data_IF_836830539654
#
_entry.id   IF_836830539654
#
_cell.length_a   1.000
_cell.length_b   1.000
_cell.length_c   1.000
_cell.angle_alpha   90.00
_cell.angle_beta   90.00
_cell.angle_gamma   90.00
#
_symmetry.space_group_name_H-M   'P 1'
#
loop_
_entity.id
_entity.type
_entity.pdbx_description
1 polymer ?
#
# COMPACT_ATOMS: atom_id res chain seq x y z
N UNK A 1 -10.16 -13.59 22.97
CA UNK A 1 -8.94 -12.90 22.20
C UNK A 1 -9.24 -11.80 22.94
N UNK A 2 -9.79 -11.00 22.24
CA UNK A 2 -10.09 -9.15 22.06
C UNK A 2 -10.64 -8.80 23.15
N UNK A 3 -11.57 -9.73 23.98
CA UNK A 3 -13.03 -9.32 24.63
C UNK A 3 -12.28 -9.99 26.26
N UNK A 4 -12.72 -9.11 27.30
CA UNK A 4 -12.45 -9.81 28.57
C UNK A 4 -13.39 -10.72 29.05
N UNK A 5 -13.15 -11.45 30.16
CA UNK A 5 -14.22 -12.99 30.05
C UNK A 5 -15.38 -12.55 30.51
N UNK A 6 -15.77 -11.30 30.71
CA UNK A 6 -17.00 -10.58 31.11
C UNK A 6 -17.93 -10.35 29.18
N UNK A 7 -17.33 -10.34 28.43
CA UNK A 7 -17.35 -10.34 27.20
C UNK A 7 -17.29 -8.76 26.96
N UNK A 8 -16.77 -7.52 27.72
CA UNK A 8 -17.01 -6.03 27.40
C UNK A 8 -15.12 -6.11 26.78
N UNK A 9 -15.02 -4.85 26.08
CA UNK A 9 -13.90 -4.67 25.31
C UNK A 9 -12.53 -4.03 26.42
N UNK A 10 -11.69 -4.38 26.21
CA UNK A 10 -10.64 -3.25 26.87
C UNK A 10 -10.75 -1.97 26.16
N UNK A 11 -10.24 -1.54 27.32
CA UNK A 11 -10.37 0.31 27.62
C UNK A 11 -8.74 0.90 27.27
N UNK A 12 -8.61 1.85 26.95
CA UNK A 12 -7.22 2.64 26.75
C UNK A 12 -6.57 2.63 28.19
N UNK A 13 -5.03 1.62 27.60
CA UNK A 13 -4.03 2.14 29.09
C UNK A 13 -4.11 0.36 29.67
N UNK A 14 -5.54 -0.28 29.33
CA UNK A 14 -5.36 -1.74 29.92
C UNK A 14 -4.49 -3.05 29.04
N UNK A 15 -3.55 -3.82 29.67
CA UNK A 15 -2.76 -4.75 29.08
C UNK A 15 -4.14 -5.66 28.42
N UNK A 16 -3.64 -6.46 27.47
CA UNK A 16 -4.30 -7.16 26.35
C UNK A 16 -3.33 -8.21 26.30
N UNK A 17 -3.38 -9.39 27.47
CA UNK A 17 -2.83 -10.70 27.69
C UNK A 17 -3.01 -11.42 26.51
N UNK A 18 -1.95 -12.01 25.76
CA UNK A 18 -1.88 -13.23 24.95
C UNK A 18 -1.02 -14.11 24.94
N UNK A 19 -1.07 -15.30 26.14
CA UNK A 19 -0.25 -16.11 25.99
C UNK A 19 0.05 -17.42 25.05
N UNK A 20 -1.02 -17.02 24.40
CA UNK A 20 -1.42 -18.34 23.37
C UNK A 20 -0.56 -17.68 22.49
N UNK A 21 -1.08 -16.38 21.45
CA UNK A 21 0.16 -16.16 21.01
C UNK A 21 1.94 -15.93 21.32
N UNK A 22 2.24 -15.81 22.45
CA UNK A 22 3.65 -16.29 22.53
C UNK A 22 4.20 -17.34 22.90
N UNK A 23 3.66 -18.40 22.91
CA UNK A 23 3.17 -19.99 22.91
C UNK A 23 4.04 -20.34 20.84
N UNK A 24 2.89 -19.31 20.40
CA UNK A 24 2.97 -20.02 18.94
C UNK A 24 4.42 -19.30 18.11
N UNK A 25 4.41 -17.80 18.74
CA UNK A 25 5.95 -17.35 18.36
C UNK A 25 7.52 -18.02 19.11
N UNK A 26 7.32 -18.75 20.23
CA UNK A 26 8.00 -19.07 21.14
C UNK A 26 8.35 -20.94 20.07
N UNK A 27 7.09 -21.40 19.70
CA UNK A 27 7.34 -22.93 18.67
C UNK A 27 8.12 -22.09 17.37
N UNK A 28 7.63 -21.24 16.97
CA UNK A 28 8.06 -21.07 15.39
C UNK A 28 9.25 -20.03 15.72
N UNK A 29 10.15 -19.63 16.55
CA UNK A 29 11.22 -19.17 17.32
C UNK A 29 12.23 -20.32 17.21
N UNK A 30 11.58 -21.51 17.94
CA UNK A 30 12.44 -22.76 17.87
C UNK A 30 12.36 -23.73 16.66
N UNK A 31 11.41 -23.76 16.59
CA UNK A 31 11.83 -24.90 14.77
C UNK A 31 11.12 -24.35 13.61
N UNK A 32 11.86 -22.85 13.55
CA UNK A 32 11.48 -22.35 12.08
C UNK A 32 9.98 -22.30 11.26
N UNK A 33 9.80 -22.00 10.27
CA UNK A 33 8.69 -21.53 9.39
C UNK A 33 8.34 -22.87 9.28
N UNK A 34 9.06 -24.03 9.13
CA UNK A 34 8.31 -25.53 9.46
C UNK A 34 7.63 -25.85 10.25
N UNK A 35 7.66 -26.06 11.63
CA UNK A 35 6.66 -25.87 12.32
C UNK A 35 4.67 -25.61 11.61
N UNK A 36 5.35 -24.08 11.39
CA UNK A 36 3.77 -23.75 10.73
C UNK A 36 2.85 -24.20 9.17
N UNK A 37 3.99 -24.81 8.07
CA UNK A 37 3.98 -25.11 7.06
C UNK A 37 3.60 -26.64 7.33
N UNK A 38 4.31 -27.93 7.95
CA UNK A 38 4.63 -28.92 8.52
C UNK A 38 4.84 -29.94 8.98
N UNK A 39 4.41 -28.87 10.37
CA UNK A 39 5.13 -29.19 11.90
C UNK A 39 3.16 -28.87 12.80
N UNK A 40 3.39 -29.56 13.97
CA UNK A 40 2.32 -29.52 14.93
C UNK A 40 1.11 -28.12 14.62
N UNK A 41 1.83 -27.30 14.41
CA UNK A 41 1.06 -26.06 14.25
C UNK A 41 0.30 -26.10 12.86
N UNK A 42 0.61 -26.53 11.94
CA UNK A 42 0.00 -26.75 10.99
C UNK A 42 -1.31 -27.84 10.86
N UNK A 43 -1.11 -29.00 11.76
CA UNK A 43 -1.91 -30.10 12.55
C UNK A 43 -3.09 -29.58 12.35
N UNK A 44 -2.62 -28.51 14.12
CA UNK A 44 -3.82 -28.08 14.53
C UNK A 44 -4.35 -26.88 14.05
N UNK A 45 -4.12 -26.09 12.90
CA UNK A 45 -4.82 -25.01 12.13
C UNK A 45 -5.51 -25.94 11.14
N UNK A 46 -5.05 -27.05 10.68
CA UNK A 46 -5.75 -27.91 9.42
C UNK A 46 -7.28 -28.54 10.26
N UNK A 47 -6.60 -28.87 11.54
CA UNK A 47 -8.37 -29.88 12.28
C UNK A 47 -9.14 -28.83 12.31
N UNK A 48 -8.72 -27.68 13.29
CA UNK A 48 -9.71 -26.33 13.09
C UNK A 48 -10.49 -25.98 11.81
N UNK A 49 -9.49 -25.70 11.00
CA UNK A 49 -10.32 -25.20 9.25
C UNK A 49 -10.95 -26.22 9.41
N UNK A 50 -10.33 -27.40 9.02
CA UNK A 50 -11.81 -28.84 8.54
C UNK A 50 -13.03 -28.82 9.11
N UNK A 51 -12.69 -28.73 10.74
CA UNK A 51 -13.84 -28.73 11.75
C UNK A 51 -14.71 -27.92 11.21
N UNK A 52 -14.54 -26.39 10.89
CA UNK A 52 -15.32 -25.71 10.27
C UNK A 52 -15.55 -25.36 8.71
N UNK A 53 -15.62 -26.45 7.91
CA UNK A 53 -16.07 -26.57 6.61
C UNK A 53 -15.10 -25.49 5.87
N UNK A 54 -13.86 -25.25 6.34
CA UNK A 54 -12.63 -24.62 5.07
C UNK A 54 -12.77 -25.11 3.95
N UNK A 55 -12.05 -24.16 3.10
CA UNK A 55 -11.42 -25.45 1.72
C UNK A 55 -10.07 -25.26 1.83
N UNK A 56 -9.47 -25.15 2.78
CA UNK A 56 -7.98 -25.21 2.74
C UNK A 56 -7.44 -26.40 3.06
N UNK A 57 -6.90 -26.70 2.36
CA UNK A 57 -6.25 -28.16 2.26
C UNK A 57 -4.77 -28.50 3.10
N UNK A 58 -4.41 -29.30 3.53
CA UNK A 58 -3.05 -30.08 3.65
C UNK A 58 -2.39 -29.98 2.46
N UNK A 59 -2.01 -29.52 1.44
CA UNK A 59 -1.83 -29.99 0.15
C UNK A 59 -1.35 -27.85 0.25
N UNK A 60 -2.15 -27.10 0.26
CA UNK A 60 -2.40 -25.93 0.34
C UNK A 60 -0.89 -25.13 1.45
N UNK A 61 -1.21 -25.51 2.56
CA UNK A 61 -0.01 -25.41 3.46
C UNK A 61 1.39 -26.54 2.93
N UNK A 62 1.32 -27.28 2.61
CA UNK A 62 2.86 -28.11 2.14
C UNK A 62 3.50 -27.45 0.57
N UNK A 63 2.23 -26.64 -0.19
CA UNK A 63 2.64 -26.39 -1.55
C UNK A 63 2.95 -24.98 -1.44
N UNK A 64 2.66 -24.19 -0.32
CA UNK A 64 2.96 -22.54 -0.20
C UNK A 64 4.25 -22.48 0.21
N UNK A 65 5.01 -21.41 -0.90
CA UNK A 65 6.11 -21.14 -0.96
C UNK A 65 6.12 -19.41 -1.28
N UNK A 66 7.20 -18.74 -0.08
CA UNK A 66 7.85 -17.53 -0.54
C UNK A 66 8.32 -17.29 -2.38
N UNK A 67 8.11 -16.17 -2.14
CA UNK A 67 8.14 -15.88 -3.80
C UNK A 67 9.19 -15.04 -3.70
N UNK A 68 10.80 -14.87 -4.30
CA UNK A 68 11.50 -13.95 -4.26
C UNK A 68 11.64 -13.36 -5.87
N UNK A 69 12.14 -12.02 -5.90
CA UNK A 69 11.90 -11.97 -7.58
C UNK A 69 12.44 -10.16 -7.43
N UNK A 70 13.05 -9.80 -8.56
CA UNK A 70 13.46 -8.54 -8.81
C UNK A 70 12.40 -7.44 -8.71
N UNK A 71 12.28 -6.27 -8.10
CA UNK A 71 11.50 -5.45 -8.10
C UNK A 71 11.48 -4.76 -9.23
N UNK A 72 10.29 -3.78 -9.93
CA UNK A 72 9.71 -2.85 -10.61
C UNK A 72 11.23 -2.09 -10.87
N UNK A 73 11.71 -1.74 -11.72
CA UNK A 73 11.87 -0.24 -11.95
C UNK A 73 11.80 0.63 -12.68
N UNK A 74 11.61 1.96 -12.15
CA UNK A 74 11.28 3.34 -12.75
C UNK A 74 12.58 4.14 -12.93
N UNK A 75 12.43 5.08 -13.16
CA UNK A 75 12.33 6.39 -13.25
C UNK A 75 11.92 7.75 -12.71
N UNK A 76 12.06 9.10 -12.17
CA UNK A 76 11.45 9.71 -11.96
C UNK A 76 12.37 10.91 -11.70
N UNK A 77 12.62 12.03 -12.31
CA UNK A 77 13.50 13.11 -12.62
C UNK A 77 14.76 13.17 -11.67
N UNK A 78 15.36 11.55 -12.59
CA UNK A 78 17.08 11.37 -12.00
C UNK A 78 16.95 10.66 -10.32
N UNK A 79 15.50 10.18 -10.43
CA UNK A 79 15.81 9.10 -9.26
C UNK A 79 15.37 7.80 -9.74
N UNK A 80 16.33 6.36 -9.13
CA UNK A 80 15.82 5.22 -9.66
C UNK A 80 14.32 5.14 -8.80
N UNK A 81 13.55 4.47 -8.88
CA UNK A 81 12.69 3.72 -8.15
C UNK A 81 12.28 2.37 -8.30
N UNK A 82 12.52 1.89 -6.77
CA UNK A 82 12.60 0.63 -7.09
C UNK A 82 11.03 -0.05 -5.50
N UNK A 83 10.21 -0.58 -6.69
CA UNK A 83 8.83 -1.35 -6.16
C UNK A 83 8.95 -2.65 -6.54
N UNK A 84 7.68 -3.31 -5.42
CA UNK A 84 7.03 -4.57 -5.94
C UNK A 84 6.72 -4.87 -7.12
N UNK A 85 6.82 -6.13 -7.95
CA UNK A 85 6.15 -6.42 -8.96
C UNK A 85 4.93 -6.70 -8.95
N UNK A 86 4.15 -6.97 -9.98
CA UNK A 86 2.95 -7.71 -10.11
C UNK A 86 3.23 -8.92 -8.96
N UNK A 87 1.44 -9.20 -8.09
CA UNK A 87 0.40 -8.82 -8.14
C UNK A 87 0.26 -7.67 -7.16
N UNK A 88 1.14 -7.03 -6.57
CA UNK A 88 2.08 -5.67 -5.98
C UNK A 88 1.31 -4.82 -6.91
N UNK A 89 1.16 -3.53 -6.67
CA UNK A 89 0.84 -2.01 -6.94
C UNK A 89 2.22 -1.24 -7.49
N UNK A 90 3.15 -1.46 -7.62
CA UNK A 90 4.73 -1.03 -7.62
C UNK A 90 4.72 -0.23 -9.18
N UNK A 91 4.29 -1.09 -10.29
CA UNK A 91 4.13 -1.31 -11.53
C UNK A 91 2.92 0.21 -11.79
N UNK A 92 2.44 0.16 -10.91
CA UNK A 92 1.47 1.23 -10.62
C UNK A 92 1.70 2.69 -10.48
N UNK A 93 2.48 2.42 -9.31
CA UNK A 93 2.79 3.85 -8.70
C UNK A 93 3.90 4.69 -9.67
N UNK A 94 4.71 3.42 -10.29
CA UNK A 94 5.51 3.53 -11.09
C UNK A 94 5.18 4.54 -12.31
N UNK A 95 3.87 4.03 -12.67
CA UNK A 95 3.01 4.38 -14.23
C UNK A 95 2.71 6.17 -13.69
N UNK A 96 2.02 5.89 -12.46
CA UNK A 96 2.26 7.55 -12.15
C UNK A 96 2.83 8.51 -11.89
N UNK A 97 4.30 7.73 -11.50
CA UNK A 97 5.57 9.33 -11.54
C UNK A 97 5.65 9.53 -12.94
N UNK A 98 5.91 8.40 -14.03
CA UNK A 98 5.96 8.47 -15.16
C UNK A 98 5.31 9.02 -16.21
N UNK A 99 3.69 9.48 -15.48
CA UNK A 99 2.71 10.25 -16.44
C UNK A 99 2.97 11.90 -16.09
N UNK A 100 3.41 11.52 -14.93
CA UNK A 100 4.01 13.51 -13.49
C UNK A 100 4.96 13.66 -14.12
N UNK A 101 5.64 13.09 -14.76
CA UNK A 101 6.78 13.50 -15.03
C UNK A 101 6.99 14.34 -16.37
N UNK A 102 5.83 14.31 -17.27
CA UNK A 102 5.32 15.00 -18.59
C UNK A 102 5.20 16.72 -18.11
N UNK A 103 4.66 16.84 -17.03
CA UNK A 103 4.50 18.37 -16.14
C UNK A 103 5.12 18.81 -15.15
N UNK A 104 5.58 20.40 -15.07
CA UNK A 104 5.64 20.90 -14.36
C UNK A 104 5.47 21.53 -12.94
N UNK A 105 5.34 19.67 -12.09
CA UNK A 105 4.76 19.98 -10.73
C UNK A 105 5.12 20.99 -10.11
N UNK A 106 6.80 21.44 -10.06
CA UNK A 106 7.20 22.64 -9.01
C UNK A 106 6.90 23.44 -9.35
N UNK A 107 6.59 24.05 -10.66
CA UNK A 107 6.41 25.17 -10.89
C UNK A 107 4.72 25.83 -10.14
N UNK A 108 3.64 24.78 -9.55
CA UNK A 108 2.71 25.14 -9.24
C UNK A 108 3.54 25.26 -7.57
N UNK A 109 2.38 25.89 -6.66
CA UNK A 109 2.54 26.22 -5.34
C UNK A 109 1.72 24.60 -4.53
N UNK A 110 2.55 23.99 -3.47
CA UNK A 110 1.64 22.78 -3.52
C UNK A 110 0.42 22.73 -2.72
N UNK A 111 0.29 21.62 -2.97
CA UNK A 111 -1.63 21.50 -3.39
C UNK A 111 -2.30 22.58 -3.76
N UNK A 112 -1.60 23.67 -4.80
CA UNK A 112 -2.57 24.18 -5.46
C UNK A 112 -3.77 23.14 -6.24
N UNK A 113 -4.47 23.94 -6.76
CA UNK A 113 -5.72 22.96 -7.49
C UNK A 113 -5.07 22.84 -8.91
N UNK A 114 -4.04 23.36 -9.72
CA UNK A 114 -3.32 22.65 -10.65
C UNK A 114 -2.53 21.94 -10.40
N UNK A 115 -1.76 22.03 -9.15
CA UNK A 115 -0.89 20.71 -9.04
C UNK A 115 -1.88 19.08 -8.33
N UNK A 116 -3.27 19.54 -7.64
CA UNK A 116 -3.95 18.77 -7.39
C UNK A 116 -4.74 18.10 -8.44
N UNK A 117 -4.97 18.84 -9.14
CA UNK A 117 -5.92 18.77 -10.92
C UNK A 117 -4.64 17.07 -11.48
N UNK A 118 -3.48 17.40 -12.15
CA UNK A 118 -2.20 16.69 -12.37
C UNK A 118 -2.26 15.34 -11.38
N UNK A 119 -2.36 15.34 -10.49
CA UNK A 119 -2.25 14.16 -9.69
C UNK A 119 -3.17 13.31 -9.42
N UNK A 120 -4.47 13.85 -9.28
CA UNK A 120 -5.76 13.35 -9.64
C UNK A 120 -6.29 12.42 -10.76
N UNK A 121 -5.70 12.92 -12.03
CA UNK A 121 -5.70 12.54 -13.25
C UNK A 121 -4.72 11.63 -13.66
N UNK A 122 -3.63 11.96 -13.01
CA UNK A 122 -2.54 10.36 -13.07
C UNK A 122 -2.80 8.91 -12.35
N UNK A 123 -3.40 9.73 -11.15
CA UNK A 123 -3.82 8.49 -10.10
C UNK A 123 -5.30 7.68 -10.99
N UNK A 124 -5.63 9.04 -11.74
CA UNK A 124 -7.13 7.95 -12.07
C UNK A 124 -6.82 7.48 -13.28
N UNK A 125 -5.67 7.46 -14.18
CA UNK A 125 -5.43 6.99 -15.27
C UNK A 125 -4.76 5.47 -14.90
N UNK A 126 -3.90 5.57 -14.24
CA UNK A 126 -2.97 4.18 -13.63
C UNK A 126 -3.92 3.28 -13.12
N UNK A 127 -4.88 3.61 -12.41
CA UNK A 127 -6.19 2.69 -11.32
C UNK A 127 -6.71 2.10 -12.37
N UNK A 128 -7.34 2.70 -13.99
CA UNK A 128 -7.66 2.51 -14.84
C UNK A 128 -7.16 0.97 -15.67
N UNK A 129 -5.70 1.33 -15.42
CA UNK A 129 -4.70 0.54 -16.40
C UNK A 129 -4.42 -0.64 -15.13
N UNK A 130 -4.56 -0.11 -13.81
CA UNK A 130 -4.40 -1.49 -12.64
C UNK A 130 -5.58 -2.36 -12.66
N UNK A 131 -7.17 -1.81 -13.25
CA UNK A 131 -7.95 -2.31 -12.90
C UNK A 131 -8.42 -3.41 -14.43
N UNK A 132 -7.57 -3.12 -15.61
CA UNK A 132 -7.83 -3.72 -16.80
C UNK A 132 -6.46 -4.81 -16.82
N UNK A 133 -5.53 -4.60 -16.66
CA UNK A 133 -4.38 -5.37 -16.44
C UNK A 133 -3.54 -6.05 -15.29
N UNK A 134 -3.22 -5.35 -14.01
CA UNK A 134 -2.92 -5.78 -12.76
C UNK A 134 -3.02 -7.34 -12.18
N UNK A 135 -3.01 -8.48 -11.92
CA UNK A 135 -2.90 -10.05 -11.63
C UNK A 135 -1.71 -10.72 -11.16
N UNK A 136 -1.88 -12.37 -11.02
CA UNK A 136 -0.86 -12.94 -10.78
C UNK A 136 0.12 -12.95 -11.67
N UNK A 137 1.20 -12.87 -11.85
CA UNK A 137 1.50 -13.05 -13.01
C UNK A 137 1.81 -14.58 -13.63
N UNK A 138 1.81 -15.73 -12.88
CA UNK A 138 1.91 -16.72 -12.77
C UNK A 138 0.46 -17.68 -13.90
N UNK A 139 -0.62 -16.33 -13.43
CA UNK A 139 -2.37 -17.01 -14.02
C UNK A 139 -2.24 -16.04 -14.87
N UNK A 140 -1.89 -14.73 -15.19
CA UNK A 140 -2.36 -13.94 -16.23
C UNK A 140 -1.19 -12.66 -16.60
N UNK A 141 -0.63 -12.71 -18.39
CA UNK A 141 0.21 -11.66 -18.64
C UNK A 141 -0.50 -10.21 -18.27
N UNK A 142 1.11 -9.60 -17.07
CA UNK A 142 0.85 -8.40 -16.95
C UNK A 142 1.95 -7.81 -17.91
N UNK A 143 1.27 -6.64 -18.74
CA UNK A 143 2.25 -5.98 -19.67
C UNK A 143 3.02 -5.04 -18.88
N UNK A 144 4.21 -5.48 -18.03
CA UNK A 144 4.68 -4.16 -17.03
C UNK A 144 5.66 -3.35 -18.37
N UNK A 145 6.20 -4.18 -18.89
CA UNK A 145 7.34 -3.34 -19.63
C UNK A 145 7.05 -2.05 -20.58
N UNK A 146 5.21 -2.24 -21.22
CA UNK A 146 3.89 -1.38 -21.53
C UNK A 146 3.48 -0.21 -20.64
N UNK A 147 3.09 -0.32 -19.19
CA UNK A 147 2.77 0.02 -18.37
C UNK A 147 4.05 1.48 -17.42
N UNK A 148 5.49 0.79 -17.96
CA UNK A 148 6.60 1.60 -17.39
C UNK A 148 7.11 2.08 -18.63
N UNK A 149 6.89 2.23 -19.25
CA UNK A 149 7.01 2.73 -20.97
C UNK A 149 6.96 4.03 -21.70
N UNK A 150 7.61 5.32 -21.63
CA UNK A 150 7.77 6.28 -21.63
C UNK A 150 6.49 6.79 -22.51
N UNK A 151 6.69 5.99 -23.71
CA UNK A 151 5.63 6.24 -24.55
C UNK A 151 4.15 5.63 -24.45
N UNK A 152 3.98 4.61 -23.28
CA UNK A 152 2.14 4.73 -22.64
C UNK A 152 2.19 5.84 -21.89
N UNK A 153 2.92 6.35 -20.87
CA UNK A 153 3.06 7.30 -20.04
C UNK A 153 2.38 8.74 -21.21
N UNK A 154 3.06 9.18 -21.68
CA UNK A 154 2.94 9.95 -23.03
C UNK A 154 1.43 9.98 -23.66
N UNK A 155 0.87 8.79 -23.57
CA UNK A 155 0.03 8.52 -24.22
C UNK A 155 -1.09 9.26 -23.00
N UNK A 156 -1.08 8.85 -21.88
CA UNK A 156 -1.72 9.68 -20.94
C UNK A 156 -1.83 10.77 -20.67
N UNK A 157 -0.59 11.58 -20.30
CA UNK A 157 -0.20 12.73 -20.48
C UNK A 157 -0.53 13.92 -21.14
N UNK A 158 -1.00 12.99 -22.61
CA UNK A 158 -1.77 13.83 -23.80
C UNK A 158 -3.14 13.66 -23.79
N UNK A 159 -4.00 12.58 -23.41
CA UNK A 159 -5.34 12.69 -22.94
C UNK A 159 -5.81 13.57 -21.56
N UNK A 160 -4.76 13.51 -20.68
CA UNK A 160 -4.97 14.79 -19.37
C UNK A 160 -5.04 15.42 -19.92
N UNK A 161 -3.85 16.26 -20.72
CA UNK A 161 -3.62 17.42 -21.69
C UNK A 161 -4.82 17.73 -22.74
N UNK A 162 -6.30 16.92 -22.95
CA UNK A 162 -7.18 17.05 -23.75
C UNK A 162 -8.18 17.34 -23.09
N UNK A 163 -8.07 17.60 -21.64
CA UNK A 163 -9.36 17.26 -20.65
C UNK A 163 -9.96 15.96 -20.05
N UNK A 164 -9.60 14.96 -20.19
CA UNK A 164 -10.15 13.62 -20.59
C UNK A 164 -10.50 13.49 -19.09
N UNK A 165 -11.84 13.10 -19.00
CA UNK A 165 -12.68 12.81 -18.10
C UNK A 165 -13.00 10.79 -17.40
N UNK A 166 -11.89 11.04 -16.38
CA UNK A 166 -11.95 9.50 -16.10
C UNK A 166 -13.76 9.16 -15.40
N UNK A 167 -14.19 7.89 -15.96
CA UNK A 167 -15.28 7.18 -15.05
C UNK A 167 -14.72 6.09 -14.37
N UNK A 168 -15.27 6.42 -12.93
CA UNK A 168 -14.80 4.81 -12.28
C UNK A 168 -15.94 4.83 -11.32
N UNK A 169 -17.11 3.90 -10.95
CA UNK A 169 -18.21 3.91 -10.32
C UNK A 169 -18.18 3.48 -8.74
N UNK A 170 -16.91 2.89 -8.39
CA UNK A 170 -16.62 1.92 -7.38
C UNK A 170 -15.28 2.08 -6.81
N UNK A 171 -14.90 2.86 -6.07
CA UNK A 171 -13.79 2.89 -4.92
C UNK A 171 -13.39 1.64 -4.74
N UNK A 172 -11.94 1.36 -4.11
CA UNK A 172 -11.80 0.11 -3.33
C UNK A 172 -12.14 -0.06 -1.95
N UNK A 173 -13.01 -1.06 -1.89
CA UNK A 173 -12.79 -1.13 -0.27
C UNK A 173 -12.27 -1.03 0.50
N UNK A 174 -11.87 -0.36 1.80
CA UNK A 174 -10.99 0.17 3.18
C UNK A 174 -10.45 -1.17 3.50
N UNK A 175 -8.86 -1.01 3.83
CA UNK A 175 -8.42 -2.19 4.36
C UNK A 175 -7.35 -2.22 5.33
N UNK A 176 -7.13 -3.10 6.55
CA UNK A 176 -6.13 -2.89 7.84
C UNK A 176 -4.73 -3.71 6.80
N UNK A 177 -3.90 -2.98 7.26
CA UNK A 177 -2.11 -2.63 6.54
C UNK A 177 -1.51 -2.13 7.55
N UNK A 178 -0.23 -2.70 7.68
CA UNK A 178 0.90 -2.07 8.23
C UNK A 178 2.09 -2.18 7.47
N UNK A 179 2.62 -0.71 7.73
CA UNK A 179 4.22 -0.80 6.85
C UNK A 179 5.30 -0.38 7.90
N UNK A 180 6.22 -0.66 7.74
CA UNK A 180 7.53 -0.30 8.54
C UNK A 180 8.77 -0.34 7.53
N UNK A 181 9.48 0.78 7.68
CA UNK A 181 10.82 1.16 7.23
C UNK A 181 11.83 0.88 8.37
N UNK A 182 12.79 0.83 7.37
CA UNK A 182 14.08 0.17 8.52
C UNK A 182 15.28 0.27 7.62
N UNK A 183 16.27 1.39 7.97
CA UNK A 183 17.53 1.46 7.85
C UNK A 183 18.81 1.32 8.71
N UNK A 184 19.65 0.67 8.39
CA UNK A 184 20.96 0.83 9.40
C UNK A 184 22.27 1.15 9.02
N UNK A 185 23.25 1.09 9.68
CA UNK A 185 25.16 1.84 9.70
C UNK A 185 25.82 1.25 8.38
N UNK A 186 25.29 -0.12 8.39
CA UNK A 186 25.64 -1.07 7.03
C UNK A 186 25.21 -0.28 5.51
N UNK A 187 23.99 0.48 5.45
CA UNK A 187 23.62 0.74 4.22
C UNK A 187 22.21 -0.74 4.34
N UNK A 188 21.85 -1.33 4.66
CA UNK A 188 20.70 -2.29 4.64
C UNK A 188 19.52 -1.31 4.74
N UNK A 189 18.60 -1.17 3.79
CA UNK A 189 17.36 -0.49 3.87
C UNK A 189 16.02 -1.96 3.53
N UNK A 190 15.45 -1.20 4.02
CA UNK A 190 14.06 -2.49 4.21
C UNK A 190 12.50 -1.67 4.52
N UNK A 191 11.60 -1.86 3.16
CA UNK A 191 10.21 -1.42 3.10
C UNK A 191 9.04 -2.50 2.95
N UNK A 192 8.69 -2.73 4.46
CA UNK A 192 8.30 -3.96 4.60
C UNK A 192 6.51 -3.59 5.26
N UNK A 193 5.73 -3.76 3.89
CA UNK A 193 4.33 -3.71 3.78
C UNK A 193 3.64 -5.07 4.59
N UNK A 194 2.75 -5.59 5.20
CA UNK A 194 2.12 -6.88 5.72
C UNK A 194 0.65 -5.96 5.97
N UNK A 195 -0.33 -7.60 6.00
CA UNK A 195 -1.63 -6.90 5.75
C UNK A 195 -2.34 -8.55 6.13
N UNK A 196 -3.48 -8.36 7.02
CA UNK A 196 -4.53 -9.83 7.01
C UNK A 196 -5.72 -9.09 6.46
N UNK A 197 -6.02 -8.25 5.38
CA UNK A 197 -6.99 -7.71 4.98
C UNK A 197 -7.67 -6.54 5.91
N UNK A 198 -8.87 -7.28 6.53
CA UNK A 198 -9.17 -6.64 7.92
C UNK A 198 -9.44 -7.68 8.76
N UNK A 199 -8.75 -8.41 8.45
CA UNK A 199 -8.95 -9.78 9.17
C UNK A 199 -10.52 -10.88 9.06
N UNK A 200 -10.29 -11.80 9.21
CA UNK A 200 -11.37 -12.93 9.20
C UNK A 200 -12.14 -12.73 10.25
N UNK A 201 -11.68 -12.48 11.67
CA UNK A 201 -12.02 -12.85 12.96
C UNK A 201 -12.02 -13.96 12.85
N UNK A 202 -11.67 -15.31 12.62
CA UNK A 202 -11.53 -16.25 13.08
C UNK A 202 -10.01 -16.78 13.45
N UNK A 203 -10.11 -17.45 14.84
CA UNK A 203 -8.79 -17.78 15.37
C UNK A 203 -9.25 -19.60 16.08
N UNK A 204 -8.01 -20.38 15.16
CA UNK A 204 -7.99 -21.24 15.73
C UNK A 204 -7.76 -21.08 17.54
N UNK A 205 -8.53 -22.51 18.27
CA UNK A 205 -8.28 -22.53 20.02
C UNK A 205 -6.62 -22.48 20.11
N UNK A 206 -6.63 -21.46 20.77
CA UNK A 206 -4.86 -21.89 21.57
C UNK A 206 -3.64 -21.46 21.19
N UNK A 207 -4.03 -21.03 19.60
CA UNK A 207 -2.84 -20.48 18.72
C UNK A 207 -2.43 -19.10 18.56
N UNK A 208 -3.93 -18.04 19.12
CA UNK A 208 -3.76 -16.46 19.71
C UNK A 208 -3.94 -15.75 18.33
N UNK A 209 -3.53 -16.12 17.39
CA UNK A 209 -3.16 -14.97 16.13
C UNK A 209 -4.97 -15.18 15.16
N UNK A 210 -5.19 -13.94 14.26
CA UNK A 210 -6.52 -13.96 13.22
C UNK A 210 -5.89 -14.21 11.86
N UNK A 211 -6.64 -15.09 11.15
CA UNK A 211 -6.40 -15.35 9.75
C UNK A 211 -6.78 -13.80 8.95
N UNK A 212 -6.17 -13.82 8.18
CA UNK A 212 -6.07 -12.73 7.01
C UNK A 212 -7.77 -13.59 6.45
N UNK A 213 -8.66 -12.15 5.69
CA UNK A 213 -9.19 -12.37 4.56
C UNK A 213 -9.33 -11.95 3.41
N UNK A 214 -8.28 -12.00 2.53
CA UNK A 214 -7.80 -11.32 1.34
C UNK A 214 -8.01 -11.55 0.82
N UNK A 215 -8.69 -12.86 0.52
CA UNK A 215 -9.38 -13.17 -0.87
C UNK A 215 -10.71 -12.41 -1.41
N UNK A 216 -11.14 -11.60 -0.56
CA UNK A 216 -12.37 -10.35 -0.73
C UNK A 216 -11.72 -9.70 -1.63
N UNK A 217 -10.03 -9.54 -1.96
CA UNK A 217 -9.51 -8.74 -2.93
C UNK A 217 -9.83 -9.03 -4.52
N UNK A 218 -9.79 -10.42 -4.22
CA UNK A 218 -9.91 -10.73 -5.93
C UNK A 218 -11.84 -10.45 -6.64
N UNK A 219 -11.45 -10.34 -8.13
CA UNK A 219 -12.92 -10.57 -8.61
C UNK A 219 -13.59 -11.51 -8.40
N UNK A 220 -14.73 -10.91 -7.95
CA UNK A 220 -15.80 -12.52 -7.89
C UNK A 220 -15.94 -12.75 -9.42
N UNK A 221 -16.10 -12.18 -10.48
CA UNK A 221 -16.33 -12.17 -11.61
C UNK A 221 -15.34 -12.95 -12.78
N UNK A 222 -15.59 -14.04 -13.31
CA UNK A 222 -14.48 -15.25 -13.45
C UNK A 222 -14.33 -14.27 -14.53
N UNK A 223 -13.19 -14.58 -15.42
CA UNK A 223 -12.24 -14.21 -16.66
C UNK A 223 -11.65 -12.58 -16.47
N UNK A 224 -11.58 -11.98 -15.49
CA UNK A 224 -10.66 -11.03 -15.54
C UNK A 224 -9.47 -11.08 -14.55
N UNK A 225 -8.23 -10.25 -15.01
CA UNK A 225 -6.91 -10.38 -14.57
C UNK A 225 -6.80 -11.03 -13.10
N UNK A 226 -7.89 -10.35 -11.74
CA UNK A 226 -7.95 -10.17 -10.65
C UNK A 226 -8.66 -11.09 -10.22
N UNK A 227 -9.58 -11.97 -11.34
CA UNK A 227 -10.63 -13.10 -10.70
C UNK A 227 -9.85 -14.18 -9.40
N UNK A 228 -10.64 -14.81 -9.25
CA UNK A 228 -10.27 -15.71 -8.07
C UNK A 228 -10.04 -16.77 -8.80
N UNK A 229 -8.80 -18.03 -8.70
CA UNK A 229 -8.47 -19.22 -9.16
C UNK A 229 -7.82 -19.95 -7.98
N UNK A 230 -7.74 -21.32 -8.20
CA UNK A 230 -7.16 -22.13 -7.02
C UNK A 230 -5.44 -21.97 -7.21
N UNK A 231 -4.65 -21.42 -5.93
CA UNK A 231 -3.26 -21.04 -6.42
C UNK A 231 -2.97 -19.61 -6.41
N UNK A 232 -3.92 -19.02 -6.77
CA UNK A 232 -3.61 -17.83 -7.66
C UNK A 232 -3.43 -16.38 -6.60
N UNK A 233 -2.55 -16.06 -6.09
CA UNK A 233 -2.36 -14.47 -5.54
C UNK A 233 -3.35 -13.56 -5.79
N UNK A 234 -4.08 -12.99 -4.74
CA UNK A 234 -4.74 -11.19 -5.36
C UNK A 234 -3.69 -10.26 -5.80
N UNK A 235 -4.31 -9.24 -6.55
CA UNK A 235 -3.82 -8.14 -6.57
C UNK A 235 -4.13 -7.35 -5.37
N UNK A 236 -3.14 -6.28 -4.67
CA UNK A 236 -2.76 -5.90 -3.75
C UNK A 236 -2.57 -4.18 -4.23
N UNK A 237 -2.84 -3.04 -3.38
CA UNK A 237 -2.87 -1.67 -3.39
C UNK A 237 -1.18 -1.32 -2.51
N UNK A 238 -0.64 -2.61 -2.13
CA UNK A 238 0.62 -2.74 -1.52
C UNK A 238 1.90 -2.49 -2.26
N UNK A 239 2.77 -1.57 -2.21
CA UNK A 239 3.95 -1.02 -3.13
C UNK A 239 5.15 -0.29 -2.49
N UNK A 240 5.70 -1.21 -1.56
CA UNK A 240 6.78 -1.10 -0.31
C UNK A 240 7.76 -0.13 -1.44
N UNK A 241 8.33 0.53 -1.24
CA UNK A 241 9.17 1.52 -2.27
C UNK A 241 10.53 1.91 -1.53
N UNK A 242 11.82 1.77 -2.11
CA UNK A 242 13.09 2.36 -2.06
C UNK A 242 13.20 2.77 -3.50
N UNK A 243 13.30 4.26 -3.23
CA UNK A 243 14.38 5.62 -3.88
C UNK A 243 15.53 5.38 -3.96
N UNK A 244 16.28 5.72 -4.86
CA UNK A 244 17.70 5.73 -5.19
C UNK A 244 18.15 6.81 -5.89
N UNK A 245 19.47 7.78 -5.53
CA UNK A 245 20.13 8.99 -5.99
C UNK A 245 21.49 8.54 -6.27
N UNK A 246 21.51 8.22 -7.68
CA UNK A 246 22.71 7.07 -8.28
C UNK A 246 22.46 5.33 -7.71
N UNK A 247 23.29 4.94 -7.19
CA UNK A 247 23.41 3.39 -6.10
C UNK A 247 22.71 3.52 -4.87
N UNK A 248 22.94 5.10 -4.57
CA UNK A 248 22.48 4.60 -2.95
C UNK A 248 21.28 4.96 -2.43
N UNK A 249 20.50 4.24 -1.60
CA UNK A 249 18.91 4.72 -1.00
C UNK A 249 18.98 6.31 -0.43
N UNK A 250 17.78 6.56 -1.35
CA UNK A 250 17.73 8.00 -0.82
C UNK A 250 16.32 8.03 0.21
N UNK A 251 15.39 7.62 -0.55
CA UNK A 251 14.02 7.34 0.42
C UNK A 251 13.54 6.05 0.37
N UNK A 252 13.17 5.68 1.84
CA UNK A 252 12.31 4.19 2.15
C UNK A 252 11.18 4.95 2.41
N UNK A 253 9.94 4.50 1.89
CA UNK A 253 8.89 4.44 1.77
C UNK A 253 7.66 3.52 1.73
N UNK A 254 6.59 3.50 2.44
CA UNK A 254 5.52 2.55 2.43
C UNK A 254 4.24 3.00 3.11
N UNK A 255 3.25 2.80 2.81
CA UNK A 255 2.28 2.95 3.79
C UNK A 255 1.17 1.84 4.08
N UNK A 256 0.24 1.70 5.15
CA UNK A 256 -0.69 0.81 4.74
C UNK A 256 -2.45 1.43 4.27
N UNK A 257 -3.37 0.62 3.89
CA UNK A 257 -4.75 1.44 3.79
C UNK A 257 -5.52 0.81 2.36
N UNK A 258 -5.04 0.08 1.97
CA UNK A 258 -5.44 -0.60 0.64
C UNK A 258 -5.25 -0.09 -0.36
N UNK A 259 -6.19 0.76 -1.47
CA UNK A 259 -5.62 1.60 -2.66
C UNK A 259 -5.28 2.76 -2.19
N UNK A 260 -5.81 3.24 -1.40
CA UNK A 260 -5.39 4.47 -1.14
C UNK A 260 -3.66 4.42 -0.71
N UNK A 261 -2.91 3.29 -0.20
CA UNK A 261 -1.80 2.96 -0.21
C UNK A 261 -0.77 4.00 -1.32
N UNK A 262 -1.25 3.28 -2.73
CA UNK A 262 -0.49 3.52 -3.91
C UNK A 262 -0.78 4.87 -3.76
N UNK A 263 -1.57 5.74 -3.87
CA UNK A 263 -2.13 7.49 -3.64
C UNK A 263 -0.68 8.24 -2.47
N UNK A 264 -0.47 7.42 -0.92
CA UNK A 264 0.27 7.57 -0.30
C UNK A 264 1.36 8.09 -0.91
N UNK A 265 2.48 6.54 -1.01
CA UNK A 265 3.26 6.40 -1.34
C UNK A 265 3.54 7.53 -2.24
N UNK A 266 3.13 7.83 -3.66
CA UNK A 266 2.86 8.82 -4.30
C UNK A 266 2.82 10.37 -4.04
N UNK A 267 2.44 10.74 -3.18
CA UNK A 267 2.25 12.25 -2.41
C UNK A 267 3.37 12.36 -1.56
N UNK A 268 3.99 11.03 -0.93
CA UNK A 268 5.46 11.15 0.00
C UNK A 268 6.46 11.19 -0.64
N UNK A 269 6.57 10.71 -1.68
CA UNK A 269 7.54 10.87 -3.03
C UNK A 269 7.59 11.95 -3.82
N UNK A 270 6.70 12.74 -4.30
CA UNK A 270 6.31 14.10 -4.79
C UNK A 270 6.65 15.38 -3.89
N UNK A 271 6.59 14.91 -2.56
CA UNK A 271 6.69 15.60 -1.83
C UNK A 271 8.61 15.94 -1.10
N UNK A 272 8.70 14.79 -1.33
CA UNK A 272 10.87 14.53 -0.84
C UNK A 272 11.28 15.32 -2.45
N UNK A 273 10.95 14.90 -3.71
CA UNK A 273 11.48 15.27 -4.53
C UNK A 273 10.95 16.00 -5.35
N UNK A 274 9.54 16.55 -5.42
CA UNK A 274 9.62 17.97 -6.00
C UNK A 274 9.30 19.35 -5.36
N UNK A 275 9.17 18.78 -3.80
CA UNK A 275 9.29 19.69 -3.16
C UNK A 275 10.01 20.31 -1.62
N UNK A 276 10.97 19.07 -1.95
CA UNK A 276 12.26 19.22 -1.18
C UNK A 276 11.93 19.00 0.63
N UNK A 277 10.74 18.23 0.77
CA UNK A 277 10.42 18.41 1.85
C UNK A 277 10.79 17.40 3.39
N UNK A 278 10.98 17.30 4.32
CA UNK A 278 12.22 16.40 5.23
C UNK A 278 10.76 15.52 5.17
N UNK A 279 11.15 14.12 5.77
CA UNK A 279 9.96 12.62 5.66
C UNK A 279 9.13 13.25 6.75
N UNK A 280 8.88 13.99 7.82
CA UNK A 280 8.00 14.12 8.64
C UNK A 280 7.11 15.11 7.90
N UNK A 281 7.77 16.30 7.32
CA UNK A 281 6.48 17.22 6.10
C UNK A 281 5.64 16.38 5.18
N UNK A 282 6.83 15.25 4.74
CA UNK A 282 6.30 14.87 3.44
C UNK A 282 5.06 13.76 3.90
N UNK A 283 5.12 12.99 5.28
CA UNK A 283 3.77 12.36 5.31
C UNK A 283 2.99 12.97 6.19
N UNK A 284 3.64 14.15 6.67
CA UNK A 284 1.99 14.95 7.06
C UNK A 284 1.32 16.29 6.71
N UNK A 285 1.28 15.87 5.24
CA UNK A 285 1.00 17.24 4.12
C UNK A 285 -0.31 16.35 3.88
N UNK A 286 -1.84 17.33 3.98
CA UNK A 286 -2.55 16.74 3.54
C UNK A 286 -3.27 15.82 2.07
N UNK A 287 -3.66 15.34 2.30
CA UNK A 287 -3.87 14.28 0.89
C UNK A 287 -4.64 14.19 0.23
N UNK A 288 -4.78 13.64 -1.44
CA UNK A 288 -5.68 13.36 -1.86
C UNK A 288 -5.83 12.03 -2.21
N UNK A 289 -6.70 11.20 -2.92
CA UNK A 289 -6.97 10.17 -3.66
C UNK A 289 -8.15 10.06 -4.70
N UNK A 290 -7.67 9.66 -6.06
CA UNK A 290 -9.05 9.43 -6.84
C UNK A 290 -7.98 8.17 -7.91
N UNK A 291 -9.62 7.26 -7.78
CA UNK A 291 -9.49 6.05 -8.76
C UNK A 291 -10.24 6.46 -10.23
N UNK A 292 -10.52 7.44 -10.11
CA UNK A 292 -11.21 8.11 -11.72
C UNK A 292 -12.54 8.70 -11.09
N UNK A 293 -13.07 8.32 -10.08
CA UNK A 293 -14.33 8.80 -9.18
C UNK A 293 -14.14 10.08 -8.75
N UNK A 294 -14.60 10.14 -7.71
CA UNK A 294 -14.74 11.34 -6.97
C UNK A 294 -13.11 11.89 -6.67
N UNK A 295 -12.64 12.97 -6.03
CA UNK A 295 -11.20 12.98 -5.64
C UNK A 295 -11.60 13.17 -4.01
N UNK A 296 -11.45 12.06 -3.27
CA UNK A 296 -11.52 12.56 -1.72
C UNK A 296 -10.55 12.68 -1.22
N UNK A 297 -10.43 14.23 -0.22
CA UNK A 297 -9.61 15.24 -0.17
C UNK A 297 -9.68 15.29 1.55
N UNK A 298 -8.55 15.47 2.07
CA UNK A 298 -8.58 15.97 3.41
C UNK A 298 -9.21 17.60 4.16
N UNK A 299 -9.90 17.35 5.45
CA UNK A 299 -10.08 18.78 5.66
C UNK A 299 -9.21 19.44 5.48
N UNK A 300 -8.04 18.94 5.83
CA UNK A 300 -6.70 20.37 5.79
C UNK A 300 -6.37 20.97 5.06
N UNK A 301 -6.77 20.04 3.15
CA UNK A 301 -6.98 20.84 2.18
C UNK A 301 -8.12 22.27 2.13
N UNK A 302 -7.83 22.95 1.89
CA UNK A 302 -8.19 24.47 2.12
C UNK A 302 -9.81 24.44 1.02
N UNK A 303 -11.00 25.22 1.67
CA UNK A 303 -12.18 25.00 0.68
C UNK A 303 -12.30 25.37 -0.71
N UNK A 304 -11.31 26.73 -0.57
CA UNK A 304 -11.35 27.50 -2.10
C UNK A 304 -10.33 26.51 -2.81
N UNK A 305 -9.33 26.01 -2.67
CA UNK A 305 -8.73 24.57 -3.30
C UNK A 305 -9.68 23.71 -3.97
N UNK A 306 -10.40 23.28 -3.41
CA UNK A 306 -11.43 22.05 -3.21
C UNK A 306 -12.74 22.75 -4.22
N UNK A 307 -13.16 24.27 -4.32
CA UNK A 307 -13.90 24.87 -5.31
C UNK A 307 -13.15 25.62 -6.38
N UNK A 308 -12.02 25.34 -6.21
CA UNK A 308 -11.11 25.59 -7.65
C UNK A 308 -10.88 24.06 -8.56
N UNK A 309 -10.78 23.20 -7.60
CA UNK A 309 -10.50 21.56 -8.36
C UNK A 309 -12.09 21.41 -8.93
N UNK A 310 -13.31 21.91 -8.06
CA UNK A 310 -14.94 21.84 -8.96
C UNK A 310 -14.84 22.42 -10.18
N UNK A 311 -14.22 23.55 -10.25
CA UNK A 311 -14.27 24.54 -11.43
C UNK A 311 -13.47 23.73 -12.46
N UNK A 312 -12.33 22.68 -12.37
CA UNK A 312 -11.78 22.16 -13.10
C UNK A 312 -12.47 20.82 -13.57
N UNK A 313 -13.57 20.82 -12.73
CA UNK A 313 -14.76 19.36 -13.33
C UNK A 313 -14.29 18.12 -12.64
N UNK A 314 -13.70 18.52 -11.12
CA UNK A 314 -13.73 17.01 -10.34
C UNK A 314 -14.91 17.30 -9.75
N UNK A 315 -15.53 15.88 -8.80
CA UNK A 315 -16.40 15.89 -7.79
C UNK A 315 -15.48 16.06 -6.86
N UNK A 316 -15.53 16.45 -5.89
CA UNK A 316 -14.59 16.35 -4.59
C UNK A 316 -15.93 15.97 -3.38
N UNK A 317 -14.78 14.80 -2.63
CA UNK A 317 -15.39 14.34 -1.50
C UNK A 317 -14.14 14.74 -0.71
N UNK A 318 -14.62 16.00 0.42
CA UNK A 318 -14.01 16.47 1.41
C UNK A 318 -14.22 15.41 2.98
N UNK A 319 -13.29 14.93 3.33
CA UNK A 319 -13.36 14.33 4.93
C UNK A 319 -13.72 15.46 5.47
N UNK A 320 -14.47 15.33 7.21
CA UNK A 320 -14.17 15.93 8.16
C UNK A 320 -12.88 16.40 9.05
N UNK A 321 -12.35 14.95 8.77
CA UNK A 321 -11.12 14.87 9.97
C UNK A 321 -9.63 15.82 8.91
N UNK A 322 -8.79 16.35 10.03
CA UNK A 322 -7.81 16.82 9.55
C UNK A 322 -6.73 15.81 8.96
N UNK A 323 -6.49 15.03 9.73
CA UNK A 323 -5.78 13.53 9.80
C UNK A 323 -7.10 12.51 9.70
N UNK A 324 -7.48 12.41 8.49
CA UNK A 324 -7.98 11.62 8.10
C UNK A 324 -7.81 9.92 8.54
N UNK A 325 -7.69 8.88 9.26
CA UNK A 325 -7.27 7.68 9.18
C UNK A 325 -7.54 6.92 8.43
N UNK A 326 -8.39 6.94 6.87
CA UNK A 326 -8.63 6.35 6.01
C UNK A 326 -7.84 6.67 4.91
N UNK A 327 -7.07 8.08 4.92
CA UNK A 327 -5.61 8.34 3.83
C UNK A 327 -4.36 7.73 4.16
N UNK A 328 -4.59 6.10 4.54
CA UNK A 328 -3.19 5.99 4.73
C UNK A 328 -2.31 6.58 5.85
N UNK A 329 -1.65 5.57 6.35
CA UNK A 329 -0.13 5.93 7.36
C UNK A 329 0.98 6.08 6.61
N UNK A 330 1.36 7.18 6.25
CA UNK A 330 2.89 5.99 5.46
C UNK A 330 4.14 6.38 6.63
N UNK A 331 4.95 5.54 6.36
CA UNK A 331 6.45 5.96 6.97
C UNK A 331 7.30 5.96 6.13
N UNK A 332 8.29 7.29 6.56
CA UNK A 332 9.46 7.19 5.58
C UNK A 332 10.67 7.26 6.37
N UNK A 333 12.39 6.82 5.88
CA UNK A 333 13.44 7.45 5.75
C UNK A 333 14.03 7.96 4.43
N UNK A 334 14.48 9.17 5.36
CA UNK A 334 15.13 10.20 3.83
C UNK A 334 16.53 9.78 4.74
N UNK A 335 17.47 9.17 3.59
CA UNK A 335 18.62 9.06 3.91
C UNK A 335 19.58 10.05 2.58
N UNK A 336 20.42 11.05 4.10
CA UNK A 336 21.11 12.23 3.04
C UNK A 336 22.22 12.19 3.73
N UNK A 337 23.72 12.92 2.94
CA UNK A 337 24.87 13.07 3.48
C UNK A 337 25.53 12.15 4.79
N UNK A 338 25.15 11.11 4.24
CA UNK A 338 25.54 10.01 6.00
C UNK A 338 24.59 10.36 7.11
N UNK A 339 23.45 10.80 7.21
CA UNK A 339 22.98 11.20 7.91
C UNK A 339 21.11 10.21 7.25
N UNK A 340 20.32 10.23 8.46
CA UNK A 340 19.28 9.74 8.29
C UNK A 340 17.99 10.54 9.03
N UNK A 341 17.00 10.43 8.86
CA UNK A 341 15.86 10.90 9.28
C UNK A 341 14.28 10.52 9.40
N UNK A 342 13.86 9.86 10.03
CA UNK A 342 12.33 9.27 9.80
C UNK A 342 11.66 10.33 9.67
N UNK A 343 9.89 10.24 9.06
CA UNK A 343 9.39 10.51 9.41
C UNK A 343 7.81 9.17 9.55
N UNK A 344 7.25 9.62 10.78
CA UNK A 344 5.76 8.81 10.80
C UNK A 344 4.64 9.51 10.54
N UNK A 345 3.60 9.10 9.97
CA UNK A 345 2.05 9.72 9.61
C UNK A 345 1.25 10.16 10.71
N UNK A 346 1.14 11.23 10.98
CA UNK A 346 0.18 11.55 12.20
C UNK A 346 -1.04 11.28 12.32
N UNK A 347 -1.52 10.45 11.05
CA UNK A 347 -2.98 9.71 11.12
C UNK A 347 -2.80 8.51 11.80
N UNK A 348 -2.02 7.89 12.28
CA UNK A 348 -2.15 6.89 13.33
C UNK A 348 -1.10 6.98 14.55
N UNK A 349 -0.81 5.63 15.44
CA UNK A 349 -0.64 5.63 16.46
C UNK A 349 1.27 5.17 15.85
N UNK A 350 2.12 5.95 14.37
CA UNK A 350 3.16 5.18 14.10
C UNK A 350 4.04 5.79 15.17
N UNK A 351 5.58 5.58 15.07
CA UNK A 351 6.36 6.35 15.53
C UNK A 351 7.57 6.22 14.81
N UNK A 352 8.74 6.80 15.09
CA UNK A 352 10.19 6.58 14.61
C UNK A 352 10.69 6.39 16.10
N UNK A 353 11.72 5.86 15.82
CA UNK A 353 12.79 4.98 16.44
C UNK A 353 14.39 5.25 16.04
N UNK A 354 15.14 5.53 16.62
CA UNK A 354 16.38 5.70 16.36
C UNK A 354 17.15 5.41 17.59
N UNK A 355 18.04 3.55 17.10
CA UNK A 355 18.39 3.22 17.82
C UNK A 355 20.22 3.26 17.62
N UNK A 356 20.68 3.84 18.44
CA UNK A 356 22.35 2.97 18.54
C UNK A 356 23.29 2.62 19.01
#
# INVERSE_FOLDING_TARGET
LYLKADGSFYEVGEKIPNPDLARTLERIARGGTAVFYQGDLAEEILADLTANGSYITPHDFTGYRVRTGEPVVGTYRGYTILSNPPPGSGVILIEMLHILEHFPLSSYPHNAAPYLDLVARAMAAAHTDRNRYLGDPEFVEVPVQKLLSPEHAGKWAEKIRSGYRFHQDTASPPSCTTHLSVYDEAGNAVALTHTLGTGSGVVTPGLGFVYNNSMKLCDPIPGRPNSMAPGKARTTGMCPTIVLRGEEPFLIAGAPGGSVIISAVLQTILNVIDFGMSPVEAVSMPRIHCEGGPIHAEARLPEAVCRDLQALGHTVKQSPYSYDPTMARAQAILVENGSWKGGSDPRGGGGVAEVW
#
